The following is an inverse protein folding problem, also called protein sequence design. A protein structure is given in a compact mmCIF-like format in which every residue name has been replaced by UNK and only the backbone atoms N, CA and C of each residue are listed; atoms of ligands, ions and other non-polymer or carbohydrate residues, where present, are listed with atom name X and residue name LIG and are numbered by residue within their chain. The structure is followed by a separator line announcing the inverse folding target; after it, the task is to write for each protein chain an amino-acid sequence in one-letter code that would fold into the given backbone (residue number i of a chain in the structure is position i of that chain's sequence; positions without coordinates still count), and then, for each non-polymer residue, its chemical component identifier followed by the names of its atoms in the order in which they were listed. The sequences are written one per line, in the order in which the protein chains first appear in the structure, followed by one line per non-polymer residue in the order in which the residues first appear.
data_IF_456598194346
#
_entry.id   IF_456598194346
#
_cell.length_a   1.000
_cell.length_b   1.000
_cell.length_c   1.000
_cell.angle_alpha   90.00
_cell.angle_beta   90.00
_cell.angle_gamma   90.00
#
_symmetry.space_group_name_H-M   'P 1'
#
loop_
_entity.id
_entity.type
_entity.pdbx_description
1 polymer ?
#
# COMPACT_ATOMS: atom_id res chain seq x y z
N UNK A 1 -16.97 -1.19 -16.94
CA UNK A 1 -17.93 -2.15 -16.86
C UNK A 1 -17.67 -3.07 -15.81
N UNK A 2 -18.64 -3.29 -14.69
CA UNK A 2 -18.34 -4.08 -13.76
C UNK A 2 -19.49 -5.43 -14.16
N UNK A 3 -18.58 -6.50 -13.38
CA UNK A 3 -18.97 -8.04 -13.61
C UNK A 3 -18.74 -8.94 -12.36
N UNK A 4 -19.72 -9.26 -11.90
CA UNK A 4 -19.82 -10.14 -10.98
C UNK A 4 -19.08 -11.46 -11.06
N UNK A 5 -18.14 -11.82 -10.49
CA UNK A 5 -17.66 -13.38 -10.78
C UNK A 5 -17.56 -14.37 -9.72
N UNK A 6 -18.07 -15.53 -10.57
CA UNK A 6 -17.62 -16.74 -9.44
C UNK A 6 -16.60 -17.60 -9.29
N UNK A 7 -15.57 -16.72 -9.45
CA UNK A 7 -14.08 -17.37 -9.15
C UNK A 7 -14.08 -17.87 -7.33
N UNK A 8 -13.16 -18.96 -7.33
CA UNK A 8 -12.60 -18.91 -6.27
C UNK A 8 -11.66 -18.17 -5.25
N UNK A 9 -12.31 -18.16 -4.12
CA UNK A 9 -11.44 -16.98 -3.38
C UNK A 9 -10.22 -17.47 -2.77
N UNK A 10 -9.02 -16.86 -3.19
CA UNK A 10 -7.78 -17.56 -2.18
C UNK A 10 -6.87 -16.25 -2.38
N UNK A 11 -6.21 -16.60 -1.06
CA UNK A 11 -4.85 -15.99 -0.38
C UNK A 11 -3.44 -16.16 -1.31
N UNK A 12 -3.20 -15.10 -1.97
CA UNK A 12 -2.33 -15.04 -2.56
C UNK A 12 -0.64 -14.04 -1.90
N UNK A 13 0.36 -14.58 -2.36
CA UNK A 13 1.17 -13.87 -1.94
C UNK A 13 1.44 -12.50 -2.66
N UNK A 14 1.90 -11.17 -2.14
CA UNK A 14 2.30 -10.25 -2.67
C UNK A 14 3.16 -10.59 -3.37
N UNK A 15 2.96 -9.71 -4.62
CA UNK A 15 4.26 -10.15 -5.70
C UNK A 15 6.02 -9.54 -5.41
N UNK A 16 6.30 -9.56 -4.19
CA UNK A 16 7.63 -9.48 -3.64
C UNK A 16 8.42 -10.72 -4.26
N UNK A 17 9.78 -9.97 -4.72
CA UNK A 17 10.98 -11.27 -5.14
C UNK A 17 10.71 -12.13 -3.81
N UNK A 18 10.79 -13.54 -4.11
CA UNK A 18 10.99 -14.82 -3.22
C UNK A 18 12.21 -14.94 -3.08
N UNK A 19 12.52 -15.27 -2.25
CA UNK A 19 14.14 -15.23 -1.16
C UNK A 19 15.01 -14.33 -0.95
N UNK A 20 14.73 -13.49 -0.06
CA UNK A 20 15.28 -12.36 1.25
C UNK A 20 16.28 -11.99 0.47
N UNK A 21 17.51 -12.33 -0.16
CA UNK A 21 18.62 -12.19 -0.59
C UNK A 21 18.56 -10.40 -0.72
N UNK A 22 18.01 -10.24 -1.92
CA UNK A 22 17.43 -8.58 -2.73
C UNK A 22 16.62 -7.81 -2.11
N UNK A 23 15.62 -8.30 -1.63
CA UNK A 23 14.71 -6.84 -0.58
C UNK A 23 14.49 -8.14 0.15
N UNK A 24 14.27 -7.37 1.39
CA UNK A 24 13.40 -7.38 2.74
C UNK A 24 11.40 -7.12 2.34
N UNK A 25 10.95 -8.39 2.62
CA UNK A 25 9.36 -8.83 2.50
C UNK A 25 8.74 -9.36 3.36
N UNK A 26 7.79 -8.39 3.75
CA UNK A 26 6.42 -8.04 5.15
C UNK A 26 6.13 -10.06 4.95
N UNK A 27 6.19 -10.56 4.30
CA UNK A 27 5.31 -11.78 3.31
C UNK A 27 3.37 -11.37 3.64
N UNK A 28 3.57 -10.21 3.26
CA UNK A 28 1.81 -10.04 2.81
C UNK A 28 0.70 -11.01 2.36
N UNK A 29 -0.29 -11.54 2.95
CA UNK A 29 -0.68 -12.30 1.88
C UNK A 29 -1.73 -10.99 1.40
N UNK A 30 -2.38 -11.60 -0.17
CA UNK A 30 -3.34 -10.49 -0.47
C UNK A 30 -4.48 -11.30 -0.79
N UNK A 31 -5.80 -10.90 -0.93
CA UNK A 31 -6.85 -10.86 -0.69
C UNK A 31 -7.73 -10.06 -2.33
N UNK A 32 -7.59 -10.62 -3.10
CA UNK A 32 -8.33 -10.36 -4.68
C UNK A 32 -9.88 -10.10 -4.88
N UNK A 33 -10.64 -9.75 -3.42
CA UNK A 33 -11.96 -9.48 -3.82
C UNK A 33 -12.70 -8.71 -4.84
N UNK A 34 -11.64 -7.68 -5.36
CA UNK A 34 -12.03 -7.15 -6.69
C UNK A 34 -10.65 -6.84 -7.29
N UNK A 35 -10.64 -7.28 -8.79
CA UNK A 35 -10.08 -6.92 -9.68
C UNK A 35 -10.02 -6.13 -10.85
N UNK A 36 -8.71 -5.35 -11.50
CA UNK A 36 -8.86 -4.53 -12.33
C UNK A 36 -8.97 -3.25 -11.52
N UNK A 37 -8.55 -2.16 -11.82
CA UNK A 37 -8.72 -0.76 -10.71
C UNK A 37 -9.28 0.30 -11.71
N UNK A 38 -10.28 1.19 -12.21
CA UNK A 38 -10.42 2.63 -12.62
C UNK A 38 -9.85 3.38 -12.67
N UNK A 39 -8.63 3.25 -11.94
CA UNK A 39 -7.69 4.27 -11.66
C UNK A 39 -6.52 3.94 -13.06
N UNK A 40 -6.42 5.17 -13.63
CA UNK A 40 -5.51 5.61 -14.58
C UNK A 40 -3.96 5.88 -14.74
N UNK A 41 -3.47 5.54 -13.29
CA UNK A 41 -2.31 5.98 -12.47
C UNK A 41 -1.42 4.80 -13.98
N UNK A 42 -0.41 6.04 -14.40
CA UNK A 42 0.50 5.82 -15.88
C UNK A 42 1.47 4.38 -15.47
N UNK A 43 1.84 4.34 -14.48
CA UNK A 43 2.88 3.04 -13.69
C UNK A 43 2.25 2.23 -13.09
N UNK A 44 0.86 2.11 -13.35
CA UNK A 44 0.63 0.67 -12.67
C UNK A 44 0.83 -0.30 -13.17
N UNK A 45 1.31 -1.22 -13.21
CA UNK A 45 1.38 -2.80 -13.44
C UNK A 45 0.27 -3.41 -13.88
N UNK A 46 -1.09 -3.33 -12.88
CA UNK A 46 -2.43 -3.49 -13.04
C UNK A 46 -2.78 -3.49 -14.05
N UNK A 47 -2.36 -2.04 -14.67
CA UNK A 47 -2.62 -2.24 -16.48
C UNK A 47 -1.95 -2.81 -17.33
N UNK A 48 -1.45 -3.57 -17.20
CA UNK A 48 -0.39 -4.54 -18.09
C UNK A 48 -0.88 -6.14 -18.03
N UNK A 49 -1.18 -6.23 -16.06
CA UNK A 49 -1.56 -7.72 -17.04
C UNK A 49 -3.07 -8.20 -17.19
N UNK A 50 -4.10 -7.06 -16.71
CA UNK A 50 -5.67 -7.34 -17.46
C UNK A 50 -5.82 -6.22 -18.73
N UNK A 51 -5.93 -7.65 -19.71
CA UNK A 51 -6.30 -6.90 -21.11
C UNK A 51 -7.90 -6.28 -21.48
N UNK A 52 -8.49 -6.21 -20.43
CA UNK A 52 -10.32 -6.28 -20.34
C UNK A 52 -10.83 -4.93 -19.29
N UNK A 53 -11.27 -4.38 -20.35
CA UNK A 53 -12.02 -2.66 -19.16
C UNK A 53 -12.89 -3.35 -18.16
N UNK A 54 -12.95 -4.14 -17.76
CA UNK A 54 -13.79 -4.89 -16.73
C UNK A 54 -13.28 -4.74 -15.32
N UNK A 55 -14.03 -3.98 -14.82
CA UNK A 55 -13.62 -4.61 -13.00
C UNK A 55 -14.90 -5.95 -12.84
N UNK A 56 -13.58 -6.96 -12.33
CA UNK A 56 -14.24 -8.12 -11.76
C UNK A 56 -14.51 -7.77 -10.29
N UNK A 57 -15.62 -8.19 -9.50
CA UNK A 57 -15.77 -8.36 -8.35
C UNK A 57 -16.65 -9.87 -7.85
N UNK A 58 -15.87 -10.42 -7.07
CA UNK A 58 -16.24 -11.69 -6.15
C UNK A 58 -17.40 -11.93 -6.18
N UNK A 59 -17.84 -12.75 -6.68
CA UNK A 59 -19.69 -13.33 -5.92
C UNK A 59 -19.22 -13.84 -4.62
N UNK A 60 -20.70 -13.51 -3.48
CA UNK A 60 -20.67 -14.52 -2.58
C UNK A 60 -19.11 -14.41 -1.56
N UNK A 61 -19.14 -13.41 -1.53
CA UNK A 61 -17.87 -13.12 -0.82
C UNK A 61 -17.65 -13.45 0.56
N UNK A 62 -18.77 -13.07 0.95
CA UNK A 62 -19.11 -13.37 2.97
C UNK A 62 -18.59 -14.73 3.19
N UNK A 63 -19.97 -15.47 1.54
CA UNK A 63 -19.80 -17.28 2.75
C UNK A 63 -18.44 -17.68 2.01
N UNK A 64 -17.82 -17.29 1.12
CA UNK A 64 -16.40 -17.93 0.31
C UNK A 64 -15.31 -17.38 1.76
N UNK A 65 -15.33 -16.20 1.91
CA UNK A 65 -14.63 -15.70 3.03
C UNK A 65 -14.75 -16.56 4.55
N UNK A 66 -15.78 -17.16 4.95
CA UNK A 66 -16.38 -18.05 6.50
C UNK A 66 -15.88 -19.51 5.64
N UNK A 67 -15.92 -19.84 4.43
CA UNK A 67 -15.50 -20.97 3.87
C UNK A 67 -14.20 -21.20 3.88
N UNK A 68 -12.90 -20.07 3.64
CA UNK A 68 -11.73 -20.26 3.28
C UNK A 68 -11.24 -20.90 5.06
N UNK A 69 -10.34 -22.00 4.06
CA UNK A 69 -9.17 -22.29 5.47
C UNK A 69 -8.20 -21.01 5.57
N UNK A 70 -7.86 -20.65 6.85
CA UNK A 70 -6.36 -19.75 6.43
C UNK A 70 -5.51 -20.89 7.73
N UNK A 71 -4.00 -20.26 7.19
CA UNK A 71 -2.95 -21.01 7.77
C UNK A 71 -2.83 -20.45 8.65
N UNK A 72 -2.19 -21.15 9.88
CA UNK A 72 -2.13 -20.48 11.32
C UNK A 72 -1.01 -19.58 11.80
N UNK A 73 -0.46 -19.29 9.95
CA UNK A 73 1.01 -18.07 10.29
C UNK A 73 0.31 -17.30 9.42
N UNK A 74 -0.48 -16.99 9.29
CA UNK A 74 -1.50 -15.72 8.53
C UNK A 74 -1.99 -14.91 9.48
N UNK A 75 -1.23 -13.65 9.39
CA UNK A 75 -1.43 -12.67 10.57
C UNK A 75 -2.17 -11.06 9.81
N UNK A 76 -1.44 -10.98 8.36
CA UNK A 76 -2.09 -9.71 7.90
C UNK A 76 -2.36 -10.18 6.09
N UNK A 77 -3.23 -9.40 6.08
CA UNK A 77 -4.39 -9.92 4.96
C UNK A 77 -4.27 -8.39 4.18
N UNK A 78 -3.80 -8.22 3.21
CA UNK A 78 -3.66 -6.98 2.39
C UNK A 78 -4.94 -6.59 0.88
N UNK A 79 -5.62 -6.13 0.89
CA UNK A 79 -6.76 -6.03 -0.38
C UNK A 79 -6.05 -4.57 -0.73
N UNK A 80 -6.49 -4.23 -2.50
CA UNK A 80 -6.13 -4.00 -3.34
C UNK A 80 -4.70 -3.94 -3.94
N UNK A 81 -4.01 -5.25 -3.87
CA UNK A 81 -2.98 -5.65 -4.95
C UNK A 81 -3.90 -5.73 -7.04
N UNK A 82 -4.30 -5.98 -6.19
CA UNK A 82 -5.52 -6.30 -8.13
C UNK A 82 -6.28 -4.88 -8.41
N UNK A 83 -6.67 -4.28 -7.45
CA UNK A 83 -7.34 -2.91 -7.60
C UNK A 83 -7.04 -2.28 -6.64
N UNK A 84 -8.06 -1.35 -6.41
CA UNK A 84 -7.44 -0.23 -5.30
C UNK A 84 -9.23 -0.40 -4.09
N UNK A 85 -8.59 -0.63 -2.76
CA UNK A 85 -9.53 -1.23 -1.89
C UNK A 85 -11.01 -0.34 -1.49
N UNK A 86 -10.68 0.64 -1.88
CA UNK A 86 -12.23 2.01 -0.93
C UNK A 86 -13.10 2.02 -3.15
N UNK A 87 -12.11 1.59 -3.97
CA UNK A 87 -12.29 1.97 -5.92
C UNK A 87 -13.84 1.78 -5.65
N UNK A 88 -14.44 0.50 -5.08
CA UNK A 88 -16.52 0.72 -5.24
C UNK A 88 -17.04 1.09 -3.55
N UNK A 89 -16.29 1.78 -2.70
CA UNK A 89 -16.82 1.61 -1.10
C UNK A 89 -17.49 0.66 -0.73
N UNK A 90 -18.71 0.62 -0.39
CA UNK A 90 -19.37 -0.77 0.17
C UNK A 90 -20.86 -1.44 -0.85
N UNK A 91 -20.45 -0.68 -2.01
CA UNK A 91 -21.76 -0.73 -3.13
C UNK A 91 -21.94 -2.22 -3.13
N UNK A 92 -21.38 -3.49 -3.40
CA UNK A 92 -21.08 -4.45 -3.16
C UNK A 92 -20.67 -5.62 -1.69
N UNK A 93 -20.92 -4.62 -0.63
CA UNK A 93 -20.64 -5.56 0.44
C UNK A 93 -19.71 -5.85 0.37
N UNK A 94 -18.47 -5.53 0.01
CA UNK A 94 -17.26 -5.59 0.10
C UNK A 94 -16.33 -5.73 1.07
N UNK A 95 -16.42 -4.43 1.40
CA UNK A 95 -16.03 -4.04 2.85
C UNK A 95 -16.86 -4.54 3.97
N UNK A 96 -18.04 -4.80 4.13
CA UNK A 96 -18.97 -5.73 5.10
C UNK A 96 -18.74 -7.31 5.16
N UNK A 97 -18.22 -7.89 4.07
CA UNK A 97 -17.79 -9.16 4.28
C UNK A 97 -16.49 -9.40 5.02
N UNK A 98 -15.43 -7.96 4.29
CA UNK A 98 -14.40 -8.19 4.98
C UNK A 98 -14.49 -7.58 6.88
N UNK A 99 -15.45 -6.37 6.92
CA UNK A 99 -15.40 -6.69 8.48
C UNK A 99 -16.03 -7.67 9.32
N UNK A 100 -17.08 -8.99 9.05
CA UNK A 100 -17.57 -9.60 9.12
C UNK A 100 -16.47 -10.73 9.00
N UNK A 101 -14.88 -10.96 8.57
CA UNK A 101 -14.07 -11.70 8.59
C UNK A 101 -13.18 -11.29 9.67
N UNK A 102 -13.23 -9.77 9.99
CA UNK A 102 -12.10 -9.28 10.55
C UNK A 102 -12.14 -9.19 11.68
N UNK A 103 -13.88 -9.44 12.35
CA UNK A 103 -14.31 -9.85 13.66
C UNK A 103 -14.49 -11.21 14.01
N UNK A 104 -14.44 -12.38 13.44
CA UNK A 104 -14.19 -13.56 12.89
C UNK A 104 -12.93 -13.86 13.66
N UNK A 105 -11.57 -13.05 13.08
CA UNK A 105 -10.26 -13.16 13.07
C UNK A 105 -9.41 -12.26 13.69
N UNK A 106 -9.51 -11.68 15.46
CA UNK A 106 -9.06 -10.39 15.83
C UNK A 106 -7.61 -10.45 15.84
N UNK A 107 -7.00 -11.63 15.32
CA UNK A 107 -5.33 -11.67 15.14
C UNK A 107 -5.11 -11.43 14.16
N UNK A 108 -5.52 -11.23 12.89
CA UNK A 108 -5.49 -11.15 11.89
C UNK A 108 -5.68 -9.49 11.55
N UNK A 109 -4.59 -8.97 10.75
CA UNK A 109 -4.73 -7.26 10.68
C UNK A 109 -5.41 -7.67 9.01
N UNK A 110 -6.14 -6.54 8.75
CA UNK A 110 -6.98 -6.45 7.28
C UNK A 110 -6.39 -5.20 6.86
N UNK A 111 -5.52 -5.02 5.87
CA UNK A 111 -5.16 -3.42 5.56
C UNK A 111 -5.99 -3.36 4.09
N UNK A 112 -6.27 -2.14 4.03
CA UNK A 112 -6.96 -1.77 3.17
C UNK A 112 -6.22 -0.68 2.54
N UNK A 113 -5.64 -0.35 0.99
CA UNK A 113 -4.70 0.05 0.55
C UNK A 113 -5.66 0.55 -0.28
N UNK A 114 -5.84 2.21 -0.61
CA UNK A 114 -6.68 3.06 -1.43
C UNK A 114 -5.73 4.45 -1.88
N UNK A 115 -6.36 4.71 -3.20
CA UNK A 115 -6.08 6.58 -3.44
C UNK A 115 -7.35 6.88 -3.75
N UNK A 116 -8.38 5.87 -3.46
CA UNK A 116 -9.95 6.62 -3.26
C UNK A 116 -10.17 7.70 -2.21
N UNK A 117 -11.10 8.96 -1.96
CA UNK A 117 -11.60 9.51 -1.26
C UNK A 117 -13.40 8.73 -1.28
N UNK A 118 -13.88 7.57 -0.39
CA UNK A 118 -15.04 7.46 -0.49
C UNK A 118 -15.57 7.33 1.23
N UNK A 119 -17.31 7.70 0.83
CA UNK A 119 -18.11 7.94 1.78
C UNK A 119 -18.12 6.56 2.72
N UNK A 120 -17.70 5.83 3.63
CA UNK A 120 -17.39 4.47 4.03
C UNK A 120 -17.20 4.64 5.59
N UNK A 121 -16.81 6.15 6.28
CA UNK A 121 -16.48 6.10 7.26
C UNK A 121 -17.76 6.29 8.43
N UNK A 122 -19.23 6.32 8.26
CA UNK A 122 -19.86 7.02 9.06
C UNK A 122 -20.70 5.55 9.55
N UNK A 123 -20.29 4.32 9.92
CA UNK A 123 -20.43 3.20 10.97
C UNK A 123 -18.69 2.74 11.51
N UNK A 124 -18.37 2.80 12.55
CA UNK A 124 -17.19 1.96 12.80
C UNK A 124 -17.32 0.64 12.19
N UNK A 125 -15.34 0.39 11.92
CA UNK A 125 -15.39 -0.70 11.19
C UNK A 125 -14.86 -0.95 12.47
N UNK A 126 -14.10 -2.85 12.70
CA UNK A 126 -13.15 -3.43 13.27
C UNK A 126 -11.91 -2.92 13.82
N UNK A 127 -11.50 -2.97 14.56
CA UNK A 127 -9.92 -2.44 14.57
C UNK A 127 -9.09 -3.14 14.57
N UNK A 128 -8.82 -4.21 13.99
CA UNK A 128 -7.85 -4.94 12.92
C UNK A 128 -8.08 -4.68 11.64
N UNK A 129 -9.20 -4.10 11.51
CA UNK A 129 -8.98 -2.99 9.76
C UNK A 129 -8.41 -2.05 9.82
N UNK A 130 -7.42 -1.68 9.03
CA UNK A 130 -6.59 -1.14 8.77
C UNK A 130 -6.53 -0.57 7.46
N UNK A 131 -6.89 1.14 7.64
CA UNK A 131 -7.07 1.59 6.40
C UNK A 131 -5.77 2.50 6.23
N UNK A 132 -4.81 2.10 4.98
CA UNK A 132 -3.97 3.01 4.27
C UNK A 132 -4.04 3.57 3.07
N UNK A 133 -3.84 4.71 3.02
CA UNK A 133 -3.52 5.47 1.63
C UNK A 133 -2.41 5.69 1.15
N UNK A 134 -2.24 5.08 -0.22
CA UNK A 134 -0.94 5.66 -0.80
C UNK A 134 -0.95 7.24 -1.38
N UNK A 135 0.11 7.74 -0.59
CA UNK A 135 0.37 9.19 -1.18
C UNK A 135 1.14 9.57 -1.88
N UNK A 136 1.31 10.33 -2.79
CA UNK A 136 2.60 11.06 -3.56
C UNK A 136 2.79 12.51 -4.01
N UNK A 137 3.61 12.99 -4.21
CA UNK A 137 4.01 14.81 -4.58
C UNK A 137 2.77 14.95 -5.27
N UNK A 138 2.28 16.22 -5.07
CA UNK A 138 1.54 16.79 -5.73
C UNK A 138 0.99 16.59 -7.60
N UNK A 139 2.52 17.15 -7.74
CA UNK A 139 2.67 16.96 -9.25
C UNK A 139 2.86 15.31 -9.55
N UNK A 140 2.90 14.85 -8.82
CA UNK A 140 2.69 13.12 -9.77
C UNK A 140 1.39 12.40 -9.52
N UNK A 141 0.51 12.97 -8.34
CA UNK A 141 -0.90 13.07 -8.18
C UNK A 141 -1.30 13.75 -9.21
N UNK A 142 -1.14 14.36 -9.89
CA UNK A 142 -2.05 15.08 -10.88
C UNK A 142 -1.25 14.61 -12.70
N UNK A 143 0.00 14.33 -12.41
CA UNK A 143 0.26 14.17 -14.08
C UNK A 143 0.27 12.48 -14.53
N UNK A 144 0.20 11.64 -13.05
CA UNK A 144 0.54 9.92 -13.04
C UNK A 144 -0.83 9.50 -12.25
N UNK A 145 -1.23 10.00 -11.50
CA UNK A 145 -2.31 9.24 -11.14
C UNK A 145 -3.71 9.68 -11.65
N UNK A 146 -4.08 9.26 -12.24
CA UNK A 146 -5.33 9.58 -13.04
C UNK A 146 -6.73 9.13 -12.66
N UNK A 147 -7.65 10.06 -12.22
CA UNK A 147 -9.17 9.73 -12.05
C UNK A 147 -8.80 9.19 -10.43
N UNK A 148 -7.63 9.22 -9.22
CA UNK A 148 -7.96 9.29 -8.07
C UNK A 148 -7.87 10.45 -7.16
N UNK A 149 -8.07 10.51 -5.81
CA UNK A 149 -8.45 11.27 -4.89
C UNK A 149 -6.94 12.14 -4.71
N UNK A 150 -6.93 13.84 -4.84
CA UNK A 150 -5.98 14.38 -4.63
C UNK A 150 -4.74 14.28 -3.00
N UNK A 151 -4.10 14.88 -2.41
CA UNK A 151 -3.43 14.38 -1.61
C UNK A 151 -4.32 14.57 -0.48
N UNK A 152 -5.02 15.89 -0.11
CA UNK A 152 -5.70 16.62 0.58
C UNK A 152 -6.98 15.91 0.90
N UNK A 153 -7.86 15.30 -0.60
CA UNK A 153 -9.04 14.00 -0.25
C UNK A 153 -8.18 13.41 0.59
N UNK A 154 -7.46 12.37 0.35
CA UNK A 154 -6.67 11.07 0.66
C UNK A 154 -6.94 11.15 2.48
N UNK A 155 -5.99 12.17 2.61
CA UNK A 155 -5.51 12.59 4.17
C UNK A 155 -7.45 12.54 4.92
N UNK A 156 -8.04 13.57 4.14
CA UNK A 156 -9.20 13.89 4.96
C UNK A 156 -10.01 12.62 4.84
N UNK A 157 -9.58 11.73 4.31
CA UNK A 157 -10.90 10.25 4.34
C UNK A 157 -10.30 9.43 5.41
N UNK A 158 -8.54 9.64 5.46
CA UNK A 158 -8.08 9.08 6.63
C UNK A 158 -8.40 9.56 7.75
N UNK A 159 -8.46 10.86 7.94
CA UNK A 159 -8.79 11.79 9.31
C UNK A 159 -10.43 10.99 9.72
N UNK A 160 -11.31 10.80 8.90
CA UNK A 160 -12.62 10.22 8.85
C UNK A 160 -12.38 8.58 9.82
N UNK A 161 -11.37 8.50 8.93
CA UNK A 161 -11.13 6.43 9.62
C UNK A 161 -10.28 6.86 10.91
N UNK A 162 -9.72 7.61 11.13
CA UNK A 162 -8.88 7.62 12.50
C UNK A 162 -10.07 8.00 13.56
N UNK A 163 -10.71 9.26 13.20
CA UNK A 163 -12.14 9.28 14.26
C UNK A 163 -13.25 8.71 14.33
N UNK A 164 -13.47 7.70 13.63
CA UNK A 164 -13.25 6.51 13.27
C UNK A 164 -13.23 5.57 14.75
N UNK A 165 -12.11 5.79 14.91
CA UNK A 165 -11.37 5.14 15.95
C UNK A 165 -10.88 3.82 15.32
N UNK A 166 -10.33 3.91 14.22
CA UNK A 166 -9.45 3.11 13.36
C UNK A 166 -7.97 3.30 13.29
N UNK A 167 -6.71 2.66 13.54
CA UNK A 167 -5.97 2.99 13.03
C UNK A 167 -5.50 3.35 11.51
N UNK A 168 -4.63 4.53 10.99
CA UNK A 168 -4.36 4.82 9.67
C UNK A 168 -3.21 4.40 9.12
N UNK A 169 -3.07 4.22 8.14
CA UNK A 169 -1.10 3.88 7.65
C UNK A 169 -1.21 4.71 6.43
N UNK A 170 0.39 4.99 5.99
CA UNK A 170 0.16 5.90 4.38
C UNK A 170 1.29 5.03 4.02
N UNK A 171 1.42 5.02 2.35
CA UNK A 171 2.09 4.41 1.55
C UNK A 171 3.25 5.57 0.88
N UNK A 172 4.28 5.92 1.38
CA UNK A 172 4.80 7.26 0.19
C UNK A 172 5.69 5.91 -0.86
N UNK A 173 4.36 5.40 -1.91
CA UNK A 173 5.04 4.24 -2.62
C UNK A 173 4.39 4.67 -3.92
N UNK A 174 4.22 4.39 -4.72
CA UNK A 174 6.24 4.42 -5.37
C UNK A 174 6.44 5.95 -5.24
N UNK A 175 7.70 6.41 -4.72
CA UNK A 175 8.17 7.64 -4.76
C UNK A 175 8.90 8.23 -6.56
N UNK A 176 8.98 9.23 -6.44
CA UNK A 176 9.17 9.22 -7.93
C UNK A 176 10.74 10.32 -8.02
N UNK A 177 11.55 10.63 -8.66
CA UNK A 177 12.62 11.69 -8.66
C UNK A 177 12.00 12.46 -10.08
N UNK A 178 12.22 13.63 -9.69
CA UNK A 178 11.68 15.03 -10.16
C UNK A 178 12.65 16.35 -9.88
N UNK A 179 12.59 17.24 -10.39
CA UNK A 179 13.14 18.16 -10.49
C UNK A 179 12.30 19.26 -9.42
N UNK A 180 12.83 19.36 -7.90
CA UNK A 180 11.94 19.63 -6.72
C UNK A 180 11.22 18.96 -6.13
N UNK A 181 11.85 17.37 -6.16
CA UNK A 181 11.14 16.19 -5.37
C UNK A 181 10.94 16.09 -4.03
N UNK A 182 11.70 16.95 -3.36
CA UNK A 182 12.42 17.28 -1.77
C UNK A 182 11.38 18.09 -1.53
N UNK A 183 10.86 18.93 -2.06
CA UNK A 183 9.99 20.31 -1.57
C UNK A 183 8.82 19.29 -1.75
N UNK A 184 8.01 18.63 -2.39
CA UNK A 184 7.26 18.08 -3.03
C UNK A 184 6.82 17.58 -1.95
N UNK A 185 7.63 16.01 -1.58
CA UNK A 185 7.60 15.11 -0.52
C UNK A 185 7.98 15.52 0.74
N UNK A 186 8.48 16.99 1.07
CA UNK A 186 7.99 17.14 2.49
C UNK A 186 6.85 17.77 2.97
N UNK A 187 6.18 18.73 1.50
CA UNK A 187 4.81 19.10 2.10
C UNK A 187 4.02 17.70 2.10
N UNK A 188 4.26 16.53 1.47
CA UNK A 188 3.54 15.87 1.98
C UNK A 188 3.48 14.98 3.31
N UNK A 189 4.96 14.88 3.98
CA UNK A 189 5.14 14.83 5.52
C UNK A 189 4.58 15.98 6.29
N UNK A 190 4.36 17.08 6.01
CA UNK A 190 3.76 18.37 6.63
C UNK A 190 2.40 18.26 7.06
N UNK A 191 1.46 17.67 5.69
CA UNK A 191 0.63 17.14 5.68
C UNK A 191 0.24 16.30 6.52
N UNK A 192 1.24 15.38 6.71
CA UNK A 192 0.52 14.07 7.94
C UNK A 192 0.76 14.62 8.95
N UNK A 193 2.13 15.05 9.45
CA UNK A 193 2.40 15.75 10.83
C UNK A 193 1.15 16.74 11.05
N UNK A 194 0.67 17.56 10.43
CA UNK A 194 -0.51 18.28 10.91
C UNK A 194 -1.72 17.99 10.98
N UNK A 195 -1.71 16.76 10.84
CA UNK A 195 -3.42 15.93 10.70
C UNK A 195 -3.51 14.75 11.86
N UNK A 196 -2.16 14.18 12.02
CA UNK A 196 -2.29 12.98 12.77
C UNK A 196 -1.31 12.96 13.63
N UNK A 197 -1.59 12.69 14.62
CA UNK A 197 -0.41 11.85 15.96
C UNK A 197 -0.03 11.28 15.82
N UNK A 198 1.57 10.54 15.87
CA UNK A 198 1.84 9.45 16.17
C UNK A 198 0.96 8.30 16.40
N UNK A 199 -0.15 8.50 17.50
CA UNK A 199 -0.78 7.47 17.84
C UNK A 199 -2.49 7.14 17.01
N UNK A 200 -2.21 7.97 15.78
CA UNK A 200 -3.15 7.50 15.12
C UNK A 200 -2.43 6.96 13.99
N UNK A 201 -1.12 6.56 13.36
CA UNK A 201 -0.54 6.28 12.56
C UNK A 201 -0.02 4.87 13.04
N UNK A 202 -0.22 3.77 12.54
CA UNK A 202 0.08 2.33 11.97
C UNK A 202 1.13 1.98 11.39
N UNK A 203 1.31 2.63 10.64
CA UNK A 203 2.32 2.45 9.82
C UNK A 203 3.01 3.59 8.62
N UNK A 204 3.86 4.03 7.91
CA UNK A 204 4.37 4.45 6.79
C UNK A 204 5.34 3.41 6.02
N UNK A 205 4.94 3.18 5.22
CA UNK A 205 5.65 1.94 4.31
C UNK A 205 6.48 3.39 2.85
N UNK A 206 7.97 2.92 3.03
CA UNK A 206 8.30 3.58 1.62
C UNK A 206 9.03 2.81 0.64
N UNK A 207 9.16 3.61 -0.37
CA UNK A 207 9.60 2.52 -1.69
C UNK A 207 9.35 3.31 -2.78
N UNK A 208 10.27 2.93 -4.14
CA UNK A 208 10.01 3.98 -5.02
C UNK A 208 9.83 3.20 -6.30
N UNK A 209 9.41 3.70 -7.44
CA UNK A 209 9.25 3.49 -8.66
C UNK A 209 10.13 1.74 -9.33
N UNK A 210 9.75 1.06 -9.38
CA UNK A 210 9.60 -0.53 -9.56
C UNK A 210 8.84 -1.32 -10.64
N UNK A 211 9.82 -1.62 -11.55
CA UNK A 211 8.72 -2.42 -12.78
C UNK A 211 10.01 -3.81 -13.31
N UNK A 212 8.49 -4.80 -13.62
CA UNK A 212 9.56 -5.72 -14.45
C UNK A 212 9.31 -5.35 -16.25
N UNK A 213 10.38 -5.91 -16.62
CA UNK A 213 10.78 -5.81 -18.26
C UNK A 213 9.42 -5.45 -19.34
N UNK A 214 8.57 -6.42 -18.61
CA UNK A 214 7.12 -6.77 -19.53
C UNK A 214 6.28 -5.29 -19.16
N UNK A 215 6.25 -4.79 -17.59
CA UNK A 215 5.25 -3.76 -17.48
C UNK A 215 5.52 -2.48 -18.31
N UNK A 216 7.07 -2.35 -18.63
CA UNK A 216 7.60 -1.12 -19.46
C UNK A 216 7.80 -1.41 -21.10
N UNK A 217 7.78 -2.77 -21.30
CA UNK A 217 7.42 -2.51 -22.52
C UNK A 217 5.82 -2.31 -22.69
N UNK A 218 4.74 -2.80 -22.27
CA UNK A 218 3.76 -2.94 -22.20
C UNK A 218 3.28 -1.16 -21.60
N UNK A 219 3.71 -0.57 -21.23
CA UNK A 219 3.52 0.85 -21.04
C UNK A 219 3.83 1.81 -22.19
N UNK A 220 5.21 1.15 -22.88
CA UNK A 220 5.70 1.87 -24.41
C UNK A 220 5.10 1.66 -25.12
N UNK A 221 3.88 0.72 -25.32
CA UNK A 221 3.05 -0.34 -26.08
C UNK A 221 1.86 0.88 -26.50
N UNK A 222 1.36 0.83 -25.24
CA UNK A 222 0.44 1.93 -24.71
C UNK A 222 0.33 3.10 -25.33
N UNK A 223 1.37 3.73 -25.81
CA UNK A 223 1.68 4.77 -25.68
C UNK A 223 1.33 6.27 -24.70
N UNK A 224 1.59 5.44 -23.68
CA UNK A 224 1.59 6.04 -22.15
C UNK A 224 2.46 7.33 -22.37
N UNK A 225 1.91 8.51 -22.33
CA UNK A 225 2.76 9.89 -22.13
C UNK A 225 3.14 10.34 -20.65
N UNK A 226 3.91 9.64 -19.94
CA UNK A 226 4.40 8.80 -18.68
C UNK A 226 6.07 9.66 -18.51
N UNK A 227 6.39 10.81 -18.08
CA UNK A 227 7.68 10.72 -17.33
C UNK A 227 8.27 9.73 -16.82
N UNK A 228 7.44 8.56 -16.12
CA UNK A 228 7.93 7.40 -15.46
C UNK A 228 8.95 7.04 -17.06
N UNK A 229 8.79 6.88 -18.06
CA UNK A 229 9.21 6.16 -19.17
C UNK A 229 10.57 6.55 -19.57
N UNK A 230 10.98 7.72 -19.39
CA UNK A 230 11.91 9.01 -19.33
C UNK A 230 13.33 9.09 -18.26
N UNK A 231 12.92 7.92 -17.02
CA UNK A 231 13.69 8.16 -16.05
C UNK A 231 14.95 7.13 -16.35
N UNK A 232 15.79 7.60 -15.74
CA UNK A 232 16.86 6.71 -15.61
C UNK A 232 16.56 5.80 -14.47
N UNK A 233 16.30 4.15 -15.11
CA UNK A 233 16.07 3.26 -14.24
C UNK A 233 18.06 2.01 -15.18
N UNK A 234 17.84 1.35 -13.38
CA UNK A 234 18.61 0.58 -13.18
C UNK A 234 18.19 -1.08 -12.98
N UNK A 235 18.73 -2.11 -13.37
CA UNK A 235 18.14 -3.32 -13.15
C UNK A 235 18.64 -3.44 -11.73
N UNK A 236 17.85 -3.99 -10.91
CA UNK A 236 17.88 -3.94 -9.65
C UNK A 236 17.02 -5.29 -9.42
N UNK A 237 17.80 -6.65 -8.97
CA UNK A 237 16.70 -8.08 -8.48
C UNK A 237 15.55 -8.55 -9.78
N UNK A 238 16.25 -8.00 -10.81
CA UNK A 238 15.13 -8.61 -12.23
C UNK A 238 14.10 -7.06 -12.42
N UNK A 239 14.20 -6.69 -11.98
CA UNK A 239 13.34 -5.35 -12.14
C UNK A 239 14.50 -4.21 -12.04
N UNK A 240 13.25 -3.14 -12.79
CA UNK A 240 14.27 -1.54 -12.70
C UNK A 240 13.78 -1.06 -12.21
N UNK A 241 14.15 -0.25 -11.82
CA UNK A 241 14.66 1.27 -10.28
C UNK A 241 15.38 2.01 -10.26
N UNK A 242 15.16 3.26 -9.60
CA UNK A 242 16.75 3.70 -9.35
C UNK A 242 17.66 3.44 -9.00
N UNK A 243 18.76 3.87 -9.60
CA UNK A 243 19.99 3.42 -8.61
C UNK A 243 19.86 3.39 -6.84
N UNK A 244 20.61 2.84 -6.38
CA UNK A 244 20.40 2.67 -4.94
C UNK A 244 21.07 4.02 -4.34
N UNK A 245 21.97 4.28 -4.66
CA UNK A 245 22.42 6.33 -4.43
C UNK A 245 21.21 6.98 -4.16
N UNK A 246 20.60 7.08 -5.47
CA UNK A 246 19.08 7.87 -5.50
C UNK A 246 18.33 7.29 -5.11
N UNK A 247 18.13 6.49 -4.27
CA UNK A 247 17.06 5.46 -3.30
C UNK A 247 17.19 5.98 -1.74
N UNK A 248 18.72 5.74 -1.59
CA UNK A 248 19.18 6.17 -0.13
C UNK A 248 18.72 7.81 -0.25
N UNK A 249 19.29 8.64 -0.71
CA UNK A 249 18.78 9.83 -0.81
C UNK A 249 17.02 10.98 -0.74
N UNK A 250 16.83 9.66 -1.18
CA UNK A 250 14.94 10.19 -1.09
C UNK A 250 14.46 9.26 -0.25
N UNK A 251 15.16 7.89 0.51
CA UNK A 251 14.51 7.30 1.34
C UNK A 251 14.51 8.27 2.95
N UNK A 252 16.22 8.77 2.78
CA UNK A 252 16.36 9.47 3.98
C UNK A 252 15.85 11.25 4.36
N UNK A 253 15.86 11.38 2.90
CA UNK A 253 14.95 12.53 2.77
C UNK A 253 13.61 12.09 3.51
N UNK A 254 12.67 11.88 3.10
CA UNK A 254 11.47 11.47 4.01
C UNK A 254 11.53 11.35 5.11
N UNK A 255 12.20 9.70 5.83
CA UNK A 255 12.36 9.50 7.31
C UNK A 255 13.07 10.59 7.82
N UNK A 256 14.10 11.55 7.45
CA UNK A 256 14.49 12.88 8.38
C UNK A 256 13.51 13.84 8.37
N UNK A 257 12.31 14.02 7.40
CA UNK A 257 11.24 14.98 7.16
C UNK A 257 10.60 14.42 8.91
N UNK A 258 9.74 13.40 8.87
CA UNK A 258 9.73 13.25 10.07
C UNK A 258 10.02 13.61 11.21
N UNK A 259 9.25 14.48 12.54
CA UNK A 259 9.59 14.70 13.73
C UNK A 259 10.16 13.13 14.51
N UNK A 260 11.31 13.52 15.57
CA UNK A 260 11.62 12.11 15.86
C UNK A 260 10.66 11.39 17.24
N UNK A 261 9.89 12.13 17.05
CA UNK A 261 8.50 11.04 18.07
C UNK A 261 7.81 10.64 16.91
N UNK A 262 7.34 10.89 15.66
CA UNK A 262 6.97 10.39 14.30
C UNK A 262 7.97 8.81 14.10
N UNK A 263 9.14 8.95 13.99
CA UNK A 263 10.20 8.00 14.11
C UNK A 263 10.71 6.77 15.27
N UNK A 264 9.94 7.21 16.00
CA UNK A 264 10.11 6.06 17.39
C UNK A 264 8.85 5.48 17.09
N UNK A 265 8.01 6.45 16.81
CA UNK A 265 6.62 5.61 17.31
C UNK A 265 5.49 5.08 16.53
N UNK A 266 6.07 5.02 15.16
CA UNK A 266 5.49 4.67 13.88
C UNK A 266 6.33 3.06 13.53
N UNK A 267 5.43 2.75 12.60
CA UNK A 267 6.09 1.52 11.95
C UNK A 267 6.87 2.06 10.40
N UNK A 268 7.77 2.28 10.19
CA UNK A 268 8.01 2.60 9.06
C UNK A 268 9.37 1.74 8.66
N UNK A 269 8.99 1.56 7.19
CA UNK A 269 9.83 0.00 6.12
C UNK A 269 9.86 0.40 4.96
N UNK A 270 10.60 -0.42 4.64
CA UNK A 270 11.40 0.14 3.09
C UNK A 270 10.48 -0.92 2.22
N UNK A 271 9.57 -0.75 1.09
CA UNK A 271 8.48 -1.86 0.52
C UNK A 271 9.53 -2.43 -0.43
N UNK A 272 9.69 -3.67 -1.01
CA UNK A 272 10.58 -4.47 -1.72
C UNK A 272 11.49 -3.70 -2.05
N UNK A 273 12.67 -3.35 -1.22
CA UNK A 273 13.57 -2.69 -1.28
C UNK A 273 15.26 -3.20 -0.53
N UNK A 274 16.27 -3.14 -1.60
CA UNK A 274 17.38 -3.63 -0.86
C UNK A 274 18.03 -3.76 0.31
N UNK A 275 18.23 -4.67 1.30
CA UNK A 275 18.32 -4.77 2.25
C UNK A 275 19.56 -3.83 2.61
N UNK A 276 20.48 -3.40 2.03
CA UNK A 276 21.44 -2.43 2.51
C UNK A 276 20.97 -0.83 2.62
N UNK A 277 20.12 -0.46 2.32
CA UNK A 277 19.06 0.82 2.27
C UNK A 277 18.42 0.68 3.50
N UNK A 278 18.36 -0.73 4.23
CA UNK A 278 17.89 -0.20 5.91
C UNK A 278 18.53 0.21 6.60
N UNK A 279 19.69 0.08 7.07
CA UNK A 279 20.44 1.10 8.34
C UNK A 279 21.17 1.93 7.78
N UNK A 280 21.40 2.38 6.34
CA UNK A 280 21.69 3.69 5.73
C UNK A 280 20.11 4.74 5.99
N UNK A 281 18.99 4.32 5.98
CA UNK A 281 17.79 5.15 6.13
C UNK A 281 17.14 5.24 7.15
N UNK A 282 16.84 3.67 7.75
CA UNK A 282 16.13 3.57 9.31
C UNK A 282 16.96 3.83 10.56
N UNK A 283 17.99 3.60 10.32
CA UNK A 283 19.35 3.10 11.38
C UNK A 283 18.81 1.59 12.19
N UNK A 284 18.26 0.75 11.68
CA UNK A 284 18.03 -0.75 11.80
C UNK A 284 18.03 -1.42 11.05
N UNK A 285 18.25 -2.63 10.66
CA UNK A 285 18.26 -4.23 9.42
C UNK A 285 17.55 -5.22 10.10
N UNK A 286 17.30 -5.82 8.89
CA UNK A 286 16.67 -7.44 9.30
C UNK A 286 17.80 -8.35 8.72
N UNK A 287 17.89 -9.56 9.58
CA UNK A 287 18.78 -10.55 9.02
C UNK A 287 18.07 -11.28 8.15
N UNK A 288 16.95 -11.84 8.46
CA UNK A 288 15.81 -12.04 7.03
C UNK A 288 14.36 -11.88 6.82
N UNK A 289 13.83 -12.11 6.07
CA UNK A 289 12.08 -12.04 5.86
C UNK A 289 11.22 -12.01 7.34
N UNK A 290 11.98 -13.08 7.75
CA UNK A 290 11.06 -13.54 9.50
C UNK A 290 11.45 -12.40 10.35
N UNK A 291 12.32 -12.14 10.62
CA UNK A 291 12.55 -11.11 11.36
C UNK A 291 11.98 -9.91 11.49
N UNK A 292 12.14 -9.66 9.80
CA UNK A 292 11.16 -8.16 9.90
C UNK A 292 10.12 -9.02 10.06
N UNK A 293 9.15 -9.64 9.80
CA UNK A 293 7.41 -9.94 9.52
C UNK A 293 7.10 -10.00 11.22
N UNK A 294 8.01 -10.19 12.39
CA UNK A 294 8.51 -10.95 13.61
C UNK A 294 7.60 -9.57 13.93
N UNK A 295 8.97 -8.71 13.83
CA UNK A 295 8.80 -7.68 14.18
C UNK A 295 7.55 -6.70 14.29
N UNK A 296 6.81 -6.34 12.77
CA UNK A 296 6.41 -5.86 12.05
C UNK A 296 4.95 -6.74 12.68
N UNK A 297 4.75 -7.61 13.12
CA UNK A 297 3.46 -8.55 14.01
C UNK A 297 3.46 -8.10 15.22
N UNK A 298 4.41 -7.87 15.85
CA UNK A 298 4.40 -7.40 17.39
C UNK A 298 4.36 -6.19 17.44
N UNK A 299 4.68 -5.33 16.74
CA UNK A 299 4.45 -4.04 16.79
C UNK A 299 2.74 -3.60 16.26
N UNK A 300 2.31 -4.27 14.79
CA UNK A 300 0.78 -3.86 14.69
C UNK A 300 0.23 -4.17 16.07
N UNK A 301 0.01 -5.95 15.99
CA UNK A 301 -0.75 -6.20 17.12
C UNK A 301 -1.23 -5.62 18.36
N UNK A 302 0.20 -5.23 18.76
CA UNK A 302 0.23 -4.17 20.58
C UNK A 302 -0.40 -3.13 19.84
N UNK A 303 -0.20 -2.53 18.84
CA UNK A 303 -0.67 -1.07 18.37
C UNK A 303 -2.26 -1.41 19.00
N UNK A 304 -2.70 -2.27 17.80
CA UNK A 304 -4.72 -2.57 17.54
C UNK A 304 -5.40 -2.84 18.85
N UNK A 305 -4.12 -3.59 19.81
CA UNK A 305 -4.87 -4.02 21.03
C UNK A 305 -5.22 -2.81 21.73
N UNK A 306 -3.87 -2.21 22.01
CA UNK A 306 -4.12 -0.81 22.58
C UNK A 306 -5.08 0.24 22.71
N UNK A 307 -5.92 -0.05 21.17
CA UNK A 307 -6.99 0.68 20.85
C UNK A 307 -8.40 -0.22 21.02
N UNK A 308 -8.67 -1.36 21.17
CA UNK A 308 -9.91 -2.38 21.38
C UNK A 308 -9.93 -1.92 22.83
#
# INVERSE_FOLDING_TARGET
KKLMSDQKLVLSRCPCPVDGEKTRCCKLRTLDAVMQCAFGCSYCSIQAFYNENEIKIVSNLKEKLKAMEIDDDVWHIGTGQASDSLLLGDDYGTLSALSDFALSHPNIVIELKSKAKRDVFDRPWPKNMVFTWSLNAPTIIEKEEHFTASLIERLEDAERARDNGNLVGFHIHPMFYFKGWEEEYKTVVNEITSRFSPSDILLIGIGTLTFTKAVIKRLREMGAESKVLEMELTEAAGKYSYPLDKKEKMFRHIYSSFPKEYRENIFFYLCMEDPSLWMKTLGREYSCDKEFEMDMKRFYLSRIDAIR
#
